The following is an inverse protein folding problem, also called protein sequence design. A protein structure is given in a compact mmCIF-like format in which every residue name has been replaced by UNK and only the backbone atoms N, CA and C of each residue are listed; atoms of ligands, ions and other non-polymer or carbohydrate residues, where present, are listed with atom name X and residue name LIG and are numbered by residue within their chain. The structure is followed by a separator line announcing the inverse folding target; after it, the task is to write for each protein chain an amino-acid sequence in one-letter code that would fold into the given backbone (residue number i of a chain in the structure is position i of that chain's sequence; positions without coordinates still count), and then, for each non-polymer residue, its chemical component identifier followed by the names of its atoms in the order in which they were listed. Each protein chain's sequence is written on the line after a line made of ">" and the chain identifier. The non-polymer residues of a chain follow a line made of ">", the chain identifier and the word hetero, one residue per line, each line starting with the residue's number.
data_IF_508460234247
#
_entry.id   IF_508460234247
#
_cell.length_a   1.000
_cell.length_b   1.000
_cell.length_c   1.000
_cell.angle_alpha   90.00
_cell.angle_beta   90.00
_cell.angle_gamma   90.00
#
_symmetry.space_group_name_H-M   'P 1'
#
loop_
_entity.id
_entity.type
_entity.pdbx_description
1 polymer ?
#
# COMPACT_ATOMS: atom_id res chain seq x y z
N UNK A 1 7.61 -1.04 -32.62
CA UNK A 1 9.28 -1.35 -31.80
C UNK A 1 9.01 -2.69 -32.25
N UNK A 2 10.29 -3.15 -32.13
CA UNK A 2 10.86 -4.54 -32.72
C UNK A 2 10.38 -6.04 -31.57
N UNK A 3 9.82 -7.13 -32.40
CA UNK A 3 9.60 -8.42 -31.57
C UNK A 3 10.48 -8.86 -30.14
N UNK A 4 11.99 -8.72 -30.79
CA UNK A 4 12.54 -9.14 -29.45
C UNK A 4 12.59 -7.86 -28.55
N UNK A 5 12.64 -6.86 -29.20
CA UNK A 5 12.34 -5.61 -27.76
C UNK A 5 11.17 -5.98 -26.83
N UNK A 6 9.82 -6.18 -27.56
CA UNK A 6 8.89 -6.76 -26.75
C UNK A 6 9.58 -8.29 -25.82
N UNK A 7 9.60 -9.20 -26.39
CA UNK A 7 9.92 -10.65 -25.86
C UNK A 7 11.33 -10.09 -24.54
N UNK A 8 12.05 -9.14 -24.81
CA UNK A 8 12.50 -8.31 -23.23
C UNK A 8 11.88 -8.22 -22.28
N UNK A 9 10.92 -7.15 -22.89
CA UNK A 9 10.72 -6.25 -21.94
C UNK A 9 9.29 -7.90 -21.04
N UNK A 10 8.70 -8.31 -21.74
CA UNK A 10 7.44 -9.30 -21.38
C UNK A 10 8.20 -10.66 -20.51
N UNK A 11 9.60 -10.96 -20.87
CA UNK A 11 11.03 -11.54 -19.92
C UNK A 11 10.98 -11.09 -18.43
N UNK A 12 11.31 -10.00 -18.49
CA UNK A 12 11.51 -9.21 -17.50
C UNK A 12 10.56 -9.36 -16.01
N UNK A 13 9.12 -9.18 -16.91
CA UNK A 13 7.90 -9.16 -15.94
C UNK A 13 7.49 -11.00 -15.60
N UNK A 14 8.02 -12.16 -17.05
CA UNK A 14 7.36 -13.05 -16.29
C UNK A 14 8.26 -14.20 -15.67
N UNK A 15 9.26 -13.28 -15.89
CA UNK A 15 11.00 -14.04 -14.75
C UNK A 15 11.53 -13.22 -13.43
N UNK A 16 10.79 -12.03 -13.38
CA UNK A 16 11.22 -11.06 -12.66
C UNK A 16 10.07 -10.75 -11.37
N UNK A 17 8.98 -10.84 -11.92
CA UNK A 17 7.67 -10.46 -10.97
C UNK A 17 7.13 -11.34 -10.24
N UNK A 18 7.08 -11.39 -8.47
CA UNK A 18 6.19 -11.61 -7.82
C UNK A 18 5.16 -11.32 -7.32
N UNK A 19 3.95 -12.17 -6.56
CA UNK A 19 3.34 -11.98 -5.66
C UNK A 19 3.68 -12.45 -4.13
N UNK A 20 2.99 -10.99 -3.90
CA UNK A 20 3.50 -11.37 -1.67
C UNK A 20 2.22 -11.28 -1.37
N UNK A 21 1.42 -12.50 -0.82
CA UNK A 21 -0.51 -11.95 -0.27
C UNK A 21 -0.49 -11.52 -1.72
N UNK A 22 -1.76 -10.20 -1.88
CA UNK A 22 -2.56 -10.13 -2.78
C UNK A 22 -1.64 -9.02 -3.52
N UNK A 23 -0.46 -8.08 -3.51
CA UNK A 23 0.19 -7.42 -3.83
C UNK A 23 1.76 -7.76 -4.68
N UNK A 24 2.30 -7.36 -5.87
CA UNK A 24 2.43 -7.60 -6.48
C UNK A 24 3.82 -6.67 -6.98
N UNK A 25 5.21 -7.27 -6.97
CA UNK A 25 6.32 -6.84 -7.21
C UNK A 25 7.51 -7.42 -8.25
N UNK A 26 8.25 -6.37 -8.65
CA UNK A 26 9.45 -7.13 -9.72
C UNK A 26 10.51 -7.11 -9.00
N UNK A 27 11.18 -7.86 -9.48
CA UNK A 27 12.67 -7.78 -8.73
C UNK A 27 13.67 -6.86 -10.07
N UNK A 28 13.97 -5.82 -9.02
CA UNK A 28 14.69 -4.32 -9.33
C UNK A 28 15.89 -4.70 -10.68
N UNK A 29 16.65 -5.97 -10.77
CA UNK A 29 17.44 -6.29 -11.86
C UNK A 29 16.49 -6.30 -12.96
N UNK A 30 15.41 -6.21 -13.31
CA UNK A 30 14.21 -6.46 -13.73
C UNK A 30 13.90 -5.25 -14.15
N UNK A 31 13.73 -4.43 -13.28
CA UNK A 31 12.69 -3.23 -14.02
C UNK A 31 13.78 -1.91 -14.90
N UNK A 32 15.36 -2.29 -14.88
CA UNK A 32 15.77 -1.41 -15.94
C UNK A 32 14.86 -1.41 -17.28
N UNK A 33 14.84 -2.50 -17.42
CA UNK A 33 13.70 -3.04 -18.79
C UNK A 33 12.40 -2.84 -19.11
N UNK A 34 11.87 -2.68 -17.57
CA UNK A 34 10.51 -1.79 -17.83
C UNK A 34 10.47 -0.01 -18.01
N UNK A 35 12.01 0.24 -17.75
CA UNK A 35 11.62 1.79 -17.65
C UNK A 35 12.47 2.37 -18.38
N UNK A 36 12.72 1.49 -19.30
CA UNK A 36 13.85 1.79 -20.37
C UNK A 36 15.18 2.59 -19.77
N UNK A 37 15.93 1.98 -19.07
CA UNK A 37 16.64 2.66 -18.16
C UNK A 37 17.66 1.88 -17.91
N UNK A 38 18.98 2.62 -17.20
CA UNK A 38 20.09 1.87 -16.53
C UNK A 38 20.54 1.32 -15.55
N UNK A 39 20.86 0.63 -14.59
CA UNK A 39 20.77 0.09 -13.15
C UNK A 39 20.99 1.13 -12.71
N UNK A 40 21.20 2.08 -13.03
CA UNK A 40 22.21 3.40 -11.97
C UNK A 40 20.49 4.46 -11.75
N UNK A 41 19.56 4.16 -12.91
CA UNK A 41 18.55 4.76 -12.91
C UNK A 41 17.70 4.07 -12.57
N UNK A 42 17.77 2.86 -12.34
CA UNK A 42 16.43 1.94 -11.30
C UNK A 42 17.22 2.09 -9.61
N UNK A 43 18.30 2.28 -9.52
CA UNK A 43 18.97 2.90 -8.29
C UNK A 43 18.57 4.08 -7.47
N UNK A 44 18.19 5.32 -8.41
CA UNK A 44 17.43 6.22 -7.97
C UNK A 44 16.27 6.04 -7.96
N UNK A 45 15.02 5.35 -8.62
CA UNK A 45 13.96 4.92 -8.08
C UNK A 45 13.39 4.46 -7.33
N UNK A 46 14.86 3.57 -6.91
CA UNK A 46 14.43 2.53 -5.46
C UNK A 46 14.55 3.25 -4.47
N UNK A 47 15.64 4.54 -4.17
CA UNK A 47 15.81 5.11 -3.42
C UNK A 47 14.66 6.25 -2.89
N UNK A 48 14.17 6.35 -3.65
CA UNK A 48 12.99 7.92 -4.02
C UNK A 48 11.43 6.63 -3.32
N UNK A 49 11.72 5.44 -3.51
CA UNK A 49 10.30 4.74 -3.48
C UNK A 49 10.36 4.81 -1.93
N UNK A 50 8.81 4.86 -1.73
CA UNK A 50 8.53 4.76 -0.07
C UNK A 50 8.84 3.85 0.29
N UNK A 51 9.20 3.10 1.85
CA UNK A 51 9.49 1.93 2.05
C UNK A 51 8.25 0.93 1.88
N UNK A 52 6.69 0.77 2.29
CA UNK A 52 5.99 -0.17 1.54
C UNK A 52 6.12 -0.59 -0.31
N UNK A 53 6.55 0.35 -0.93
CA UNK A 53 7.16 -0.21 -1.81
C UNK A 53 7.75 -0.88 -2.35
N UNK A 54 9.25 -1.00 -1.86
CA UNK A 54 10.03 -1.68 -1.92
C UNK A 54 10.38 -3.25 -0.74
N UNK A 55 10.21 -4.48 -1.23
CA UNK A 55 11.03 -5.44 -0.49
C UNK A 55 12.08 -6.23 -0.99
N UNK A 56 12.93 -6.56 0.16
CA UNK A 56 14.11 -6.92 0.42
C UNK A 56 14.15 -8.45 0.36
N UNK A 57 14.39 -9.32 -0.61
CA UNK A 57 14.60 -10.72 -0.12
C UNK A 57 16.13 -11.48 -0.12
N UNK A 58 16.94 -11.93 0.41
CA UNK A 58 17.76 -12.29 0.34
C UNK A 58 18.65 -10.56 -0.22
N UNK A 59 19.61 -10.49 -1.21
CA UNK A 59 20.49 -10.11 -1.65
C UNK A 59 19.29 -8.85 -2.86
N UNK A 60 18.48 -9.37 -3.33
CA UNK A 60 17.58 -8.90 -3.94
C UNK A 60 16.64 -8.21 -3.83
N UNK A 61 16.35 -6.69 -3.46
CA UNK A 61 15.43 -5.34 -3.82
C UNK A 61 14.38 -5.92 -4.65
N UNK A 62 12.83 -5.87 -4.56
CA UNK A 62 11.65 -6.02 -5.09
C UNK A 62 10.95 -4.29 -5.22
N UNK A 63 10.63 -3.80 -6.21
CA UNK A 63 9.80 -2.94 -6.71
C UNK A 63 8.36 -3.09 -6.97
N UNK A 64 7.75 -2.83 -5.66
CA UNK A 64 6.10 -2.96 -6.28
C UNK A 64 5.50 -2.59 -7.91
N UNK A 65 4.64 -2.98 -7.99
CA UNK A 65 4.23 -2.77 -9.33
C UNK A 65 3.30 -1.84 -9.58
N UNK A 66 2.48 -0.89 -8.30
CA UNK A 66 2.00 -0.09 -8.74
C UNK A 66 3.02 1.19 -8.55
N UNK A 67 4.21 0.89 -8.02
CA UNK A 67 5.25 2.16 -8.32
C UNK A 67 5.93 2.07 -9.24
N UNK A 68 5.71 1.23 -10.08
CA UNK A 68 6.30 1.25 -11.24
C UNK A 68 5.65 1.47 -12.53
N UNK A 69 4.50 0.80 -12.44
CA UNK A 69 3.23 2.11 -13.03
C UNK A 69 3.39 3.54 -13.36
N UNK A 70 3.18 4.06 -11.98
CA UNK A 70 3.86 5.45 -11.17
C UNK A 70 4.94 6.13 -12.13
N UNK A 71 6.23 5.43 -12.10
CA UNK A 71 7.17 5.75 -12.82
C UNK A 71 7.21 5.58 -14.62
N UNK A 72 6.58 4.72 -14.70
CA UNK A 72 6.14 5.14 -16.31
C UNK A 72 5.14 5.85 -17.16
N UNK A 73 4.11 6.05 -16.15
CA UNK A 73 3.54 7.05 -16.15
C UNK A 73 4.01 8.60 -16.21
N UNK A 74 5.13 9.18 -15.41
CA UNK A 74 5.49 10.38 -15.14
C UNK A 74 6.88 9.98 -16.71
N UNK A 75 7.71 8.89 -16.46
CA UNK A 75 8.60 9.20 -17.82
C UNK A 75 7.49 9.48 -19.46
N UNK A 76 6.76 9.04 -19.22
CA UNK A 76 5.92 9.23 -20.20
C UNK A 76 5.19 10.94 -20.76
N UNK A 77 5.15 11.61 -19.49
CA UNK A 77 4.93 13.10 -19.97
C UNK A 77 6.52 13.84 -20.36
N UNK A 78 7.77 13.29 -20.04
CA UNK A 78 9.33 13.51 -20.44
C UNK A 78 9.31 13.85 -22.51
N UNK A 79 10.58 14.62 -22.64
CA UNK A 79 10.58 14.76 -24.24
C UNK A 79 11.25 13.53 -24.40
N UNK A 80 10.55 12.49 -25.13
CA UNK A 80 11.81 10.93 -25.49
C UNK A 80 11.42 10.57 -26.61
N UNK A 81 11.73 9.88 -27.11
CA UNK A 81 11.50 9.08 -28.88
C UNK A 81 9.75 8.34 -28.84
N UNK A 82 9.44 8.45 -29.71
CA UNK A 82 8.46 7.75 -30.16
C UNK A 82 8.80 6.12 -29.71
N UNK A 83 9.63 5.42 -30.12
CA UNK A 83 10.19 4.12 -29.48
C UNK A 83 10.19 3.99 -28.03
N UNK A 84 10.92 5.19 -27.43
CA UNK A 84 10.80 4.52 -25.85
C UNK A 84 9.01 5.42 -25.29
N UNK A 85 8.84 5.75 -25.83
CA UNK A 85 7.11 6.00 -25.50
C UNK A 85 6.59 4.59 -25.67
N UNK A 86 6.85 3.85 -26.92
CA UNK A 86 6.00 2.38 -27.32
C UNK A 86 6.45 1.13 -26.29
N UNK A 87 7.99 1.54 -25.79
CA UNK A 87 8.07 0.65 -25.08
C UNK A 87 7.77 0.57 -23.70
N UNK A 88 7.53 1.98 -22.99
CA UNK A 88 6.84 2.26 -21.90
C UNK A 88 5.55 2.00 -21.77
N UNK A 89 5.04 2.09 -22.89
CA UNK A 89 3.94 1.90 -22.62
C UNK A 89 3.35 0.33 -22.84
N UNK A 90 3.98 -0.51 -23.68
CA UNK A 90 4.25 -2.03 -23.37
C UNK A 90 4.57 -2.55 -22.43
N UNK A 91 5.65 -2.27 -21.84
CA UNK A 91 5.66 -2.45 -19.98
C UNK A 91 5.00 -2.22 -19.38
N UNK A 92 3.93 -0.82 -19.38
CA UNK A 92 2.86 -0.82 -18.69
C UNK A 92 1.54 -2.17 -18.60
N UNK A 93 1.11 -2.22 -20.26
CA UNK A 93 0.57 -3.56 -20.44
C UNK A 93 0.83 -4.72 -19.48
N UNK A 94 2.35 -5.22 -19.67
CA UNK A 94 2.74 -6.21 -19.28
C UNK A 94 2.80 -6.38 -17.86
N UNK A 95 3.25 -5.71 -17.02
CA UNK A 95 2.59 -5.18 -15.44
C UNK A 95 1.37 -4.97 -15.34
N UNK A 96 0.38 -4.67 -16.14
CA UNK A 96 -1.18 -4.65 -15.77
C UNK A 96 -1.30 -6.30 -15.79
N UNK A 97 -0.74 -6.66 -16.92
CA UNK A 97 -1.52 -8.49 -17.30
C UNK A 97 -0.84 -8.63 -16.07
N UNK A 98 -0.11 -9.18 -15.44
CA UNK A 98 0.56 -9.29 -14.39
C UNK A 98 -0.23 -8.95 -13.15
N UNK A 99 -0.53 -7.86 -12.79
CA UNK A 99 -0.99 -7.04 -11.33
C UNK A 99 -2.84 -7.63 -11.43
N UNK A 100 -3.37 -7.88 -12.54
CA UNK A 100 -4.71 -7.75 -12.50
C UNK A 100 -4.80 -9.05 -13.05
N UNK A 101 -4.02 -9.71 -12.88
CA UNK A 101 -4.61 -11.45 -13.18
C UNK A 101 -5.93 -11.79 -12.79
N UNK A 102 -6.65 -12.92 -12.78
CA UNK A 102 -7.91 -13.63 -12.14
C UNK A 102 -7.39 -13.84 -10.84
N UNK A 103 -6.52 -14.86 -10.48
CA UNK A 103 -6.07 -15.57 -9.44
C UNK A 103 -5.78 -14.21 -8.09
N UNK A 104 -5.40 -13.53 -8.32
CA UNK A 104 -5.20 -12.14 -7.50
C UNK A 104 -6.44 -11.03 -7.61
N UNK A 105 -7.08 -11.36 -8.56
CA UNK A 105 -8.25 -10.52 -8.20
C UNK A 105 -9.01 -11.19 -7.56
N UNK A 106 -9.07 -12.36 -7.67
CA UNK A 106 -10.24 -13.38 -6.61
C UNK A 106 -9.94 -13.03 -5.22
N UNK A 107 -8.67 -13.76 -5.28
CA UNK A 107 -8.29 -13.21 -3.84
C UNK A 107 -8.51 -12.14 -3.13
N UNK A 108 -8.29 -10.83 -3.99
CA UNK A 108 -8.23 -9.71 -3.20
C UNK A 108 -9.66 -9.33 -3.05
N UNK A 109 -10.52 -10.22 -3.87
CA UNK A 109 -11.92 -9.71 -3.66
C UNK A 109 -12.53 -10.28 -2.22
N UNK A 110 -12.28 -11.39 -2.14
CA UNK A 110 -12.50 -12.99 -0.99
C UNK A 110 -11.93 -11.78 0.22
N UNK A 111 -11.14 -11.78 0.29
CA UNK A 111 -10.20 -10.69 1.41
C UNK A 111 -11.28 -9.39 1.60
N UNK A 112 -11.96 -8.67 0.94
CA UNK A 112 -12.93 -7.78 0.97
C UNK A 112 -14.03 -8.35 1.46
N UNK A 113 -14.40 -9.28 1.05
CA UNK A 113 -15.61 -9.96 1.84
C UNK A 113 -15.80 -10.72 3.05
N UNK A 114 -14.42 -10.64 3.34
CA UNK A 114 -14.09 -10.65 4.79
C UNK A 114 -14.37 -9.73 5.56
N UNK A 115 -13.39 -8.32 5.40
CA UNK A 115 -13.92 -7.30 6.01
C UNK A 115 -14.73 -6.93 6.23
N UNK A 116 -15.45 -6.84 4.75
CA UNK A 116 -16.88 -6.51 5.11
C UNK A 116 -17.96 -6.59 5.82
N UNK A 117 -17.96 -8.10 6.27
CA UNK A 117 -18.41 -9.24 6.76
C UNK A 117 -18.55 -9.14 8.59
N UNK A 118 -16.86 -9.24 8.41
CA UNK A 118 -16.29 -9.01 10.21
C UNK A 118 -16.10 -7.82 10.95
N UNK A 119 -15.41 -6.81 9.91
CA UNK A 119 -15.22 -5.36 10.54
C UNK A 119 -15.63 -4.60 11.33
N UNK A 120 -17.62 -5.13 11.66
CA UNK A 120 -18.26 -4.14 12.48
C UNK A 120 -18.07 -5.08 14.13
N UNK A 121 -17.68 -6.40 14.12
CA UNK A 121 -17.14 -7.14 15.51
C UNK A 121 -15.43 -6.79 15.60
N UNK A 122 -14.86 -6.19 14.94
CA UNK A 122 -13.20 -6.30 15.43
C UNK A 122 -13.15 -5.19 16.69
N UNK A 123 -13.92 -4.50 16.60
CA UNK A 123 -13.80 -3.31 17.98
C UNK A 123 -14.13 -3.85 19.58
N UNK A 124 -15.46 -4.65 19.11
CA UNK A 124 -15.40 -5.35 20.62
C UNK A 124 -14.41 -6.32 21.06
N UNK A 125 -13.82 -7.20 19.85
CA UNK A 125 -12.64 -7.98 19.92
C UNK A 125 -11.56 -7.37 20.66
N UNK A 126 -11.15 -6.59 19.90
CA UNK A 126 -10.07 -5.62 20.64
C UNK A 126 -9.95 -5.22 21.86
N UNK A 127 -10.96 -4.44 22.11
CA UNK A 127 -11.41 -3.82 23.66
C UNK A 127 -11.56 -5.25 24.31
N UNK A 128 -12.14 -6.05 24.16
CA UNK A 128 -12.00 -7.66 24.88
C UNK A 128 -10.66 -7.92 25.00
N UNK A 129 -9.95 -8.20 24.31
CA UNK A 129 -8.68 -8.68 23.95
C UNK A 129 -7.48 -8.44 24.86
N UNK A 130 -7.62 -6.99 24.93
CA UNK A 130 -6.76 -5.74 25.70
C UNK A 130 -6.92 -5.65 26.83
N UNK A 131 -7.90 -5.76 27.23
CA UNK A 131 -8.65 -5.61 28.55
C UNK A 131 -9.08 -3.86 28.98
N UNK A 132 -8.68 -3.20 27.70
CA UNK A 132 -8.80 -2.01 28.09
C UNK A 132 -9.51 -1.41 29.08
N UNK A 133 -9.09 -0.65 29.70
CA UNK A 133 -9.88 -0.02 31.41
C UNK A 133 -10.05 1.84 30.78
N UNK A 134 -8.43 2.24 30.23
CA UNK A 134 -8.34 3.71 29.91
C UNK A 134 -8.32 3.94 28.06
N UNK A 135 -8.71 5.47 28.17
CA UNK A 135 -8.76 5.67 26.95
C UNK A 135 -7.02 5.47 26.05
N UNK A 136 -6.53 5.21 25.24
CA UNK A 136 -4.91 4.93 24.91
C UNK A 136 -4.39 6.15 24.48
N UNK A 137 -5.42 7.15 24.33
CA UNK A 137 -4.92 8.50 23.94
C UNK A 137 -4.70 9.46 25.03
N UNK A 138 -5.86 9.61 25.95
CA UNK A 138 -5.89 11.03 27.10
C UNK A 138 -5.78 9.72 28.42
N UNK A 139 -5.56 8.79 28.10
CA UNK A 139 -6.00 7.87 30.07
C UNK A 139 -6.65 8.04 30.68
N UNK A 140 -8.04 8.55 29.91
CA UNK A 140 -8.93 8.58 31.06
C UNK A 140 -9.61 7.31 30.70
N UNK A 141 -10.47 7.00 32.07
CA UNK A 141 -11.40 5.64 32.33
C UNK A 141 -12.50 5.65 30.96
N UNK A 142 -12.54 4.74 30.70
CA UNK A 142 -13.16 4.42 29.02
C UNK A 142 -14.85 4.02 29.94
N UNK A 143 -15.27 3.74 31.06
CA UNK A 143 -16.37 3.55 31.67
C UNK A 143 -17.37 3.56 30.52
N UNK A 144 -17.18 2.15 29.67
CA UNK A 144 -18.36 1.81 28.99
C UNK A 144 -18.90 2.39 27.85
N UNK A 145 -18.06 3.05 27.56
CA UNK A 145 -17.76 4.48 26.45
C UNK A 145 -16.92 3.83 25.59
N UNK A 146 -15.94 2.61 25.24
CA UNK A 146 -14.91 2.57 25.05
C UNK A 146 -15.40 1.99 23.36
N UNK A 147 -14.22 2.66 22.47
CA UNK A 147 -14.26 2.50 21.06
C UNK A 147 -13.32 2.21 20.20
N UNK A 148 -12.97 1.59 19.09
CA UNK A 148 -11.61 1.65 18.38
C UNK A 148 -12.08 2.63 17.29
N UNK A 149 -10.57 3.48 16.95
CA UNK A 149 -10.25 3.94 16.32
C UNK A 149 -9.48 2.97 15.20
N UNK A 150 -9.52 3.35 13.42
CA UNK A 150 -8.74 2.72 12.23
C UNK A 150 -7.31 4.08 12.28
N UNK A 151 -6.63 3.81 12.40
CA UNK A 151 -5.27 5.14 12.77
C UNK A 151 -5.56 5.52 11.00
N UNK A 152 -5.54 4.62 9.92
CA UNK A 152 -5.67 5.16 8.35
C UNK A 152 -7.50 4.36 8.30
N UNK A 153 -8.04 5.39 7.01
CA UNK A 153 -9.38 5.03 6.68
C UNK A 153 -9.16 3.59 6.17
N UNK A 154 -10.00 2.55 6.46
CA UNK A 154 -10.48 1.56 6.34
C UNK A 154 -10.76 1.33 5.05
N UNK A 155 -10.91 2.56 3.99
CA UNK A 155 -11.29 2.94 2.39
C UNK A 155 -10.34 2.69 2.01
N UNK A 156 -9.49 3.48 2.85
CA UNK A 156 -7.92 3.40 1.68
C UNK A 156 -6.30 2.65 2.30
N UNK A 157 -6.93 1.85 2.89
CA UNK A 157 -6.66 1.16 3.79
C UNK A 157 -6.48 -0.24 4.60
N UNK A 158 -7.55 -1.08 3.36
CA UNK A 158 -8.48 -2.28 3.51
C UNK A 158 -7.81 -3.63 4.22
N UNK A 159 -6.28 -3.47 3.83
CA UNK A 159 -5.76 -4.59 4.14
C UNK A 159 -5.60 -4.11 5.83
N UNK A 160 -5.21 -3.35 6.23
CA UNK A 160 -5.21 -2.42 7.47
C UNK A 160 -6.14 -3.26 8.42
N UNK A 161 -7.49 -3.43 8.18
CA UNK A 161 -8.49 -3.46 8.79
C UNK A 161 -8.86 -4.04 9.94
N UNK A 162 -8.08 -5.25 10.19
CA UNK A 162 -7.93 -6.29 10.91
C UNK A 162 -6.31 -6.19 11.96
N UNK A 163 -5.69 -5.48 11.56
CA UNK A 163 -3.85 -5.28 12.55
C UNK A 163 -4.41 -4.76 13.42
N UNK A 164 -3.91 -5.15 14.57
CA UNK A 164 -4.48 -4.79 16.16
C UNK A 164 -3.41 -3.35 16.09
N UNK A 165 -2.03 -3.32 15.70
CA UNK A 165 -1.28 -2.13 15.70
C UNK A 165 -2.16 -0.92 14.52
N UNK A 166 -3.07 -1.35 14.08
CA UNK A 166 -3.53 0.00 13.72
C UNK A 166 -4.89 0.36 13.67
N UNK A 167 -5.33 -0.23 15.45
CA UNK A 167 -6.30 -0.36 15.94
C UNK A 167 -5.87 0.40 17.71
N UNK A 168 -6.22 1.83 17.78
CA UNK A 168 -6.57 2.56 18.98
C UNK A 168 -7.86 2.50 19.79
N UNK A 169 -8.28 1.81 20.98
CA UNK A 169 -8.82 2.00 21.90
C UNK A 169 -9.05 3.17 22.54
N UNK A 170 -9.99 4.06 22.33
CA UNK A 170 -10.62 5.41 22.72
C UNK A 170 -12.09 5.45 23.04
N UNK A 171 -12.41 6.78 23.67
CA UNK A 171 -13.87 7.07 23.93
C UNK A 171 -14.46 7.17 22.51
N UNK A 172 -15.27 7.46 22.76
CA UNK A 172 -16.41 7.72 21.49
C UNK A 172 -16.66 9.58 21.42
N UNK A 173 -16.63 9.83 22.49
CA UNK A 173 -16.59 11.50 22.18
C UNK A 173 -15.22 12.24 21.46
N UNK A 174 -13.88 11.23 21.81
CA UNK A 174 -12.26 11.37 21.01
C UNK A 174 -12.56 10.74 19.92
N UNK A 175 -13.68 9.93 19.31
CA UNK A 175 -13.31 9.25 18.12
C UNK A 175 -13.89 10.18 17.37
N UNK A 176 -15.20 11.06 17.77
CA UNK A 176 -15.86 12.11 17.23
C UNK A 176 -15.43 13.58 17.09
N UNK A 177 -14.62 13.88 17.93
CA UNK A 177 -14.25 14.38 17.72
C UNK A 177 -12.44 14.77 16.89
N UNK A 178 -11.89 13.83 16.48
CA UNK A 178 -10.67 13.63 15.58
C UNK A 178 -11.36 13.29 14.16
N UNK A 179 -12.87 12.42 14.40
CA UNK A 179 -13.56 12.73 12.68
C UNK A 179 -13.90 14.18 12.31
N UNK A 180 -14.27 14.77 13.20
CA UNK A 180 -14.97 16.43 13.14
C UNK A 180 -13.85 17.40 13.03
N UNK A 181 -12.28 16.76 13.14
CA UNK A 181 -11.12 17.59 13.02
C UNK A 181 -10.65 18.14 11.93
N UNK A 182 -10.02 19.22 11.60
CA UNK A 182 -8.98 19.12 10.78
C UNK A 182 -8.10 18.36 10.39
N UNK A 183 -7.81 17.80 11.36
CA UNK A 183 -6.89 16.78 10.90
C UNK A 183 -6.83 15.51 9.88
N UNK A 184 -6.13 15.68 9.00
CA UNK A 184 -5.97 14.79 7.99
C UNK A 184 -6.51 13.10 8.48
N UNK A 185 -7.43 12.30 8.28
CA UNK A 185 -8.24 11.23 8.10
C UNK A 185 -7.24 9.95 8.01
N UNK A 186 -5.75 10.37 8.46
CA UNK A 186 -4.82 9.14 8.15
C UNK A 186 -4.00 8.81 9.02
N UNK A 187 -3.16 7.96 9.29
CA UNK A 187 -2.34 8.02 10.22
C UNK A 187 -1.55 8.87 11.16
N UNK A 188 -0.84 10.08 10.16
CA UNK A 188 -0.25 10.80 10.16
C UNK A 188 -0.76 12.29 11.16
N UNK A 189 -2.62 12.33 10.97
CA UNK A 189 -3.48 13.41 10.70
C UNK A 189 -3.75 12.62 12.60
N UNK A 190 -3.86 11.64 12.61
CA UNK A 190 -4.63 10.59 13.99
C UNK A 190 -3.18 10.71 14.84
N UNK A 191 -1.93 11.10 14.85
CA UNK A 191 -0.73 10.83 15.48
C UNK A 191 -0.41 12.54 15.57
N UNK A 192 -0.79 13.30 14.94
CA UNK A 192 -0.66 14.96 15.16
C UNK A 192 -1.58 15.27 16.07
N UNK A 193 -3.08 14.78 16.38
CA UNK A 193 -3.96 14.92 16.73
C UNK A 193 -3.53 14.66 18.28
N UNK A 194 -3.16 13.30 18.66
CA UNK A 194 -2.80 12.57 19.89
C UNK A 194 -1.63 13.39 20.36
N UNK A 195 -0.77 13.96 19.52
CA UNK A 195 0.57 14.45 19.88
C UNK A 195 0.13 16.30 20.86
N UNK A 196 -1.11 16.78 20.43
CA UNK A 196 -1.73 17.80 20.36
C UNK A 196 -2.56 18.08 21.89
N UNK A 197 -3.36 16.64 22.18
CA UNK A 197 -4.06 16.23 23.51
C UNK A 197 -2.96 15.97 24.42
N UNK A 198 -2.14 15.45 24.62
CA UNK A 198 -0.99 15.12 25.61
C UNK A 198 -0.03 15.95 25.97
N UNK A 199 -0.34 17.73 25.30
CA UNK A 199 0.59 18.92 25.77
C UNK A 199 -0.45 19.34 27.07
#
# INVERSE_FOLDING_TARGET
>A
MKENEKNQIQKAVENGAIAIGTKTFVDSNKVSKLLNTDKKGVQIVLNNAPNKDVKQYGDIDYLSTPHIQKEIAFRKEQPRSELEREKLEYASNCLKAFSDNYQLNKERNIENGRIVKERSKIGKKVIKERGSIVSEISGEPLNGDACVHHKNRVADKPEEAFDDDKLTVIKDNEHKEFHSSSYTQDKKGFEEYISKKNK
#
